data_IF_051734749037
#
_entry.id   IF_051734749037
#
_cell.length_a   1.000
_cell.length_b   1.000
_cell.length_c   1.000
_cell.angle_alpha   90.00
_cell.angle_beta   90.00
_cell.angle_gamma   90.00
#
_symmetry.space_group_name_H-M   'P 1'
#
loop_
_entity.id
_entity.type
_entity.pdbx_description
1 polymer ?
#
# COMPACT_ATOMS: atom_id res chain seq x y z
N UNK A 1 -6.90 2.56 24.89
CA UNK A 1 -6.78 1.25 24.74
C UNK A 1 -6.77 0.71 26.66
N UNK A 2 -7.79 -0.21 27.12
CA UNK A 2 -7.36 -0.93 28.04
C UNK A 2 -6.53 -1.71 28.64
N UNK A 3 -6.76 -2.18 30.08
CA UNK A 3 -5.34 -1.99 31.01
C UNK A 3 -5.13 -3.87 30.03
N UNK A 4 -3.59 -3.89 30.08
CA UNK A 4 -3.28 -5.04 29.48
C UNK A 4 -3.01 -6.05 29.39
N UNK A 5 -4.05 -6.29 30.53
CA UNK A 5 -4.77 -7.68 31.11
C UNK A 5 -5.97 -8.26 30.01
N UNK A 6 -6.53 -7.16 29.26
CA UNK A 6 -7.50 -7.36 28.09
C UNK A 6 -7.22 -6.61 26.58
N UNK A 7 -5.76 -6.65 26.40
CA UNK A 7 -5.29 -6.36 25.30
C UNK A 7 -5.14 -7.76 24.23
N UNK A 8 -6.08 -7.96 23.29
CA UNK A 8 -6.17 -9.21 22.38
C UNK A 8 -4.59 -9.27 22.07
N UNK A 9 -3.72 -9.73 22.64
CA UNK A 9 -2.47 -10.08 21.42
C UNK A 9 -2.43 -11.12 20.14
N UNK A 10 -3.18 -10.43 19.37
CA UNK A 10 -3.27 -10.55 17.70
C UNK A 10 -1.40 -10.75 16.90
N UNK A 11 -1.62 -12.16 16.43
CA UNK A 11 -0.54 -12.67 15.79
C UNK A 11 -0.78 -12.17 14.35
N UNK A 12 0.77 -11.90 13.72
CA UNK A 12 1.09 -12.03 12.15
C UNK A 12 -0.22 -12.18 11.03
N UNK A 13 -1.18 -13.30 11.24
CA UNK A 13 -1.59 -13.90 10.27
C UNK A 13 -3.63 -13.16 10.52
N UNK A 14 -3.54 -12.94 11.40
CA UNK A 14 -4.55 -12.17 11.83
C UNK A 14 -4.62 -11.17 11.86
N UNK A 15 -3.45 -10.35 12.24
CA UNK A 15 -3.57 -9.07 11.57
C UNK A 15 -3.11 -8.87 10.04
N UNK A 16 -2.89 -9.65 9.02
CA UNK A 16 -2.88 -9.43 8.08
C UNK A 16 -3.97 -9.74 7.03
N UNK A 17 -5.00 -10.85 7.80
CA UNK A 17 -6.11 -10.60 7.52
C UNK A 17 -7.22 -9.48 8.27
N UNK A 18 -7.19 -9.28 9.30
CA UNK A 18 -7.87 -7.94 8.70
C UNK A 18 -7.48 -6.72 8.61
N UNK A 19 -5.97 -6.64 7.76
CA UNK A 19 -5.94 -5.51 6.32
C UNK A 19 -6.77 -5.45 5.64
N UNK A 20 -6.40 -6.79 4.77
CA UNK A 20 -7.48 -7.35 3.73
C UNK A 20 -9.18 -7.20 4.35
N UNK A 21 -9.83 -7.79 5.24
CA UNK A 21 -11.09 -7.56 5.55
C UNK A 21 -11.57 -6.25 5.27
N UNK A 22 -10.67 -5.10 5.81
CA UNK A 22 -11.10 -3.76 5.79
C UNK A 22 -10.70 -2.96 4.59
N UNK A 23 -9.76 -3.53 3.78
CA UNK A 23 -9.67 -3.37 2.60
C UNK A 23 -10.84 -3.57 1.30
N UNK A 24 -11.41 -4.80 1.48
CA UNK A 24 -12.62 -5.34 0.69
C UNK A 24 -13.69 -4.70 1.63
N UNK A 25 -13.98 -4.37 2.77
CA UNK A 25 -15.11 -3.46 3.43
C UNK A 25 -15.33 -2.08 2.22
N UNK A 26 -14.07 -1.38 2.69
CA UNK A 26 -13.71 0.21 1.47
C UNK A 26 -14.10 -0.25 0.01
N UNK A 27 -13.07 -0.68 -0.45
CA UNK A 27 -13.66 -1.35 -1.96
C UNK A 27 -15.45 -1.70 -2.53
N UNK A 28 -15.67 -2.45 -1.38
CA UNK A 28 -17.08 -2.93 -1.87
C UNK A 28 -18.21 -0.98 -1.25
N UNK A 29 -17.51 -0.19 -0.40
CA UNK A 29 -18.12 0.95 -0.33
C UNK A 29 -17.92 1.90 -1.71
N UNK A 30 -16.78 1.94 -2.00
CA UNK A 30 -16.49 2.85 -2.93
C UNK A 30 -16.41 2.74 -4.54
N UNK A 31 -16.70 1.38 -5.00
CA UNK A 31 -16.46 0.40 -5.90
C UNK A 31 -17.81 -0.20 -6.34
N UNK A 32 -18.06 -1.08 -5.18
CA UNK A 32 -19.31 -2.37 -5.88
C UNK A 32 -21.02 -1.78 -5.30
N UNK A 33 -20.74 -1.04 -4.26
CA UNK A 33 -22.18 -0.70 -3.98
C UNK A 33 -23.08 0.59 -4.91
N UNK A 34 -23.78 0.09 -4.78
CA UNK A 34 -24.91 0.95 -6.02
C UNK A 34 -24.97 2.30 -5.96
N UNK A 35 -24.91 2.44 -4.42
CA UNK A 35 -24.83 3.93 -4.16
C UNK A 35 -23.18 3.96 -3.62
N UNK A 36 -22.14 4.72 -4.14
CA UNK A 36 -20.87 5.51 -3.59
C UNK A 36 -21.09 5.94 -2.22
N UNK A 37 -20.24 5.30 -1.28
CA UNK A 37 -20.53 5.55 -0.09
C UNK A 37 -18.82 5.97 0.50
N UNK A 38 -18.85 7.17 0.86
CA UNK A 38 -17.53 7.68 1.13
C UNK A 38 -17.66 7.63 3.00
N UNK A 39 -16.90 6.98 3.21
CA UNK A 39 -16.96 6.38 5.06
C UNK A 39 -16.50 7.79 5.75
N UNK A 40 -15.62 8.20 5.78
CA UNK A 40 -15.13 9.53 6.48
C UNK A 40 -14.65 9.88 8.11
N UNK A 41 -14.30 8.19 8.56
CA UNK A 41 -13.75 8.06 9.99
C UNK A 41 -13.30 6.55 9.82
N UNK A 42 -12.35 6.27 9.37
CA UNK A 42 -11.68 5.35 9.26
C UNK A 42 -10.62 5.46 9.80
N UNK A 43 -10.55 4.13 11.21
CA UNK A 43 -10.00 4.30 12.27
C UNK A 43 -9.78 3.08 12.92
N UNK A 44 -8.84 2.46 13.84
CA UNK A 44 -8.56 1.55 14.16
C UNK A 44 -9.92 0.93 15.41
N UNK A 45 -10.55 2.11 15.58
CA UNK A 45 -11.90 2.06 17.28
C UNK A 45 -13.16 1.74 15.96
N UNK A 46 -13.12 2.42 14.73
CA UNK A 46 -14.40 2.25 14.06
C UNK A 46 -14.10 0.31 13.18
N UNK A 47 -13.25 -0.23 13.71
CA UNK A 47 -12.95 -1.69 13.01
C UNK A 47 -13.08 -2.16 14.01
N UNK A 48 -14.72 -3.21 14.20
CA UNK A 48 -15.02 -4.21 15.06
C UNK A 48 -13.97 -5.60 14.23
N UNK A 49 -14.13 -6.22 15.68
CA UNK A 49 -13.77 -8.17 14.93
C UNK A 49 -15.01 -8.23 15.79
N UNK A 50 -15.38 -9.48 14.91
CA UNK A 50 -16.22 -10.89 15.63
C UNK A 50 -15.70 -11.87 16.39
N UNK A 51 -16.44 -12.73 16.20
CA UNK A 51 -15.93 -14.10 17.54
C UNK A 51 -14.64 -14.59 16.86
N UNK A 52 -14.65 -14.72 15.08
CA UNK A 52 -13.57 -15.93 14.79
C UNK A 52 -12.55 -14.14 13.94
N UNK A 53 -12.80 -13.31 14.78
CA UNK A 53 -11.34 -12.22 14.29
C UNK A 53 -11.43 -12.39 12.88
N UNK A 54 -12.63 -11.65 12.34
CA UNK A 54 -12.87 -11.04 11.12
C UNK A 54 -13.34 -9.56 11.34
N UNK A 55 -12.68 -8.60 10.58
CA UNK A 55 -12.89 -7.38 10.75
C UNK A 55 -14.11 -6.52 10.13
N UNK A 56 -14.40 -5.97 10.69
CA UNK A 56 -15.95 -5.25 9.80
C UNK A 56 -16.01 -3.49 9.81
N UNK A 57 -16.07 -2.95 9.36
CA UNK A 57 -16.22 -1.70 9.34
C UNK A 57 -17.79 -1.14 9.95
N UNK A 58 -17.82 -0.20 11.13
CA UNK A 58 -18.14 0.39 12.04
C UNK A 58 -18.55 1.68 12.01
N UNK A 59 -19.74 2.61 12.63
CA UNK A 59 -19.85 3.85 12.91
C UNK A 59 -19.77 4.79 11.47
N UNK A 60 -20.75 4.67 10.54
CA UNK A 60 -21.23 5.36 9.24
C UNK A 60 -21.65 6.58 9.86
N UNK A 61 -21.76 7.08 10.58
CA UNK A 61 -22.31 8.28 11.50
C UNK A 61 -22.50 9.53 10.85
N UNK A 62 -20.77 9.40 9.94
CA UNK A 62 -20.22 10.61 9.18
C UNK A 62 -20.72 10.01 8.01
N UNK A 63 -20.77 9.17 7.29
CA UNK A 63 -20.82 9.00 5.99
C UNK A 63 -21.36 9.67 4.63
N UNK A 64 -20.78 9.97 3.64
CA UNK A 64 -21.92 10.61 2.95
C UNK A 64 -21.98 9.88 1.20
N UNK A 65 -22.83 9.93 0.75
CA UNK A 65 -22.82 9.50 -0.76
C UNK A 65 -22.50 10.33 -1.75
N UNK A 66 -21.77 9.63 -2.24
CA UNK A 66 -20.79 10.31 -3.74
C UNK A 66 -22.17 10.18 -5.25
N UNK A 67 -21.99 11.25 -5.24
CA UNK A 67 -22.91 11.53 -6.52
C UNK A 67 -22.23 11.57 -7.91
N UNK A 68 -22.08 10.67 -8.97
CA UNK A 68 -20.87 10.31 -9.89
C UNK A 68 -20.71 11.68 -10.75
N UNK A 69 -21.54 12.17 -10.76
CA UNK A 69 -21.44 13.31 -11.77
C UNK A 69 -20.52 15.00 -11.35
N UNK A 70 -20.39 14.21 -9.99
CA UNK A 70 -19.26 15.61 -9.27
C UNK A 70 -17.37 14.70 -9.13
N UNK A 71 -16.25 16.20 -9.47
CA UNK A 71 -14.89 15.25 -8.75
C UNK A 71 -14.87 15.69 -7.75
N UNK A 72 -15.72 16.05 -6.40
CA UNK A 72 -15.35 16.06 -5.29
C UNK A 72 -17.02 16.00 -4.49
N UNK A 73 -17.16 15.92 -3.10
CA UNK A 73 -18.64 16.46 -2.36
C UNK A 73 -17.84 17.46 -1.50
N UNK A 74 -18.23 18.85 -1.82
CA UNK A 74 -17.91 19.86 -0.92
C UNK A 74 -19.00 19.64 0.04
N UNK A 75 -18.27 19.60 1.53
CA UNK A 75 -18.98 19.55 2.57
C UNK A 75 -18.28 20.01 4.10
N UNK A 76 -18.79 19.99 4.90
CA UNK A 76 -18.10 20.95 5.98
C UNK A 76 -17.25 19.38 6.60
N UNK A 77 -15.80 19.64 7.17
CA UNK A 77 -15.11 18.86 7.51
C UNK A 77 -15.00 18.61 8.56
N UNK A 78 -14.97 17.24 8.71
CA UNK A 78 -15.67 15.89 10.08
C UNK A 78 -14.53 15.18 9.76
N UNK A 79 -14.29 13.99 11.02
CA UNK A 79 -13.65 12.61 11.07
C UNK A 79 -12.16 13.34 11.54
N UNK A 80 -11.93 12.19 12.51
CA UNK A 80 -10.81 12.30 13.70
C UNK A 80 -9.23 12.83 12.93
N UNK A 81 -8.81 13.94 13.52
CA UNK A 81 -7.68 14.14 13.52
C UNK A 81 -6.74 13.15 13.72
N UNK A 82 -5.68 12.83 12.81
CA UNK A 82 -4.57 12.11 12.84
C UNK A 82 -4.99 11.09 11.56
N UNK A 83 -6.00 10.45 11.12
CA UNK A 83 -6.62 9.90 10.06
C UNK A 83 -7.03 10.84 8.82
N UNK A 84 -7.65 11.83 9.37
CA UNK A 84 -7.97 12.80 7.67
C UNK A 84 -6.75 13.24 6.81
N UNK A 85 -7.11 12.81 5.86
CA UNK A 85 -6.35 13.32 4.26
C UNK A 85 -6.16 14.80 4.47
N UNK A 86 -4.81 15.06 3.89
CA UNK A 86 -4.35 16.50 4.51
C UNK A 86 -5.54 17.67 2.90
N UNK A 87 -5.92 17.40 1.77
CA UNK A 87 -6.60 17.83 1.16
C UNK A 87 -8.24 17.96 1.64
N UNK A 88 -8.47 16.84 2.20
CA UNK A 88 -9.95 17.31 2.82
C UNK A 88 -10.22 17.68 4.36
N UNK A 89 -9.33 17.79 5.07
CA UNK A 89 -8.82 18.44 5.94
C UNK A 89 -8.63 20.32 5.68
N UNK A 90 -7.65 20.37 4.23
CA UNK A 90 -7.38 21.66 4.53
C UNK A 90 -8.77 22.58 3.48
N UNK A 91 -9.35 21.63 2.74
CA UNK A 91 -10.40 22.49 1.51
C UNK A 91 -11.27 21.64 1.70
N UNK A 92 -11.87 20.77 2.17
CA UNK A 92 -13.27 20.45 2.59
C UNK A 92 -13.52 19.41 1.21
N UNK A 93 -12.79 19.43 0.45
CA UNK A 93 -12.94 18.41 -0.92
C UNK A 93 -12.94 17.12 -0.51
N UNK A 94 -14.31 16.48 -0.34
CA UNK A 94 -14.38 14.75 0.04
C UNK A 94 -14.19 14.02 -1.54
N UNK A 95 -13.75 13.20 -1.59
CA UNK A 95 -13.49 11.87 -2.38
C UNK A 95 -13.41 10.47 -1.57
N UNK A 96 -13.75 9.21 -2.16
CA UNK A 96 -13.04 7.97 -1.64
C UNK A 96 -11.53 7.92 -1.35
N UNK A 97 -11.53 8.90 -1.68
CA UNK A 97 -9.17 8.73 -1.43
C UNK A 97 -9.25 9.14 -0.38
N UNK A 98 -9.92 10.14 0.13
CA UNK A 98 -9.75 10.23 1.85
C UNK A 98 -9.73 9.32 2.79
N UNK A 99 -10.78 8.08 2.69
CA UNK A 99 -11.00 6.98 3.30
C UNK A 99 -9.95 6.23 2.93
N UNK A 100 -9.24 6.30 1.76
CA UNK A 100 -7.91 5.04 1.29
C UNK A 100 -6.83 5.96 2.06
N UNK A 101 -6.57 7.49 2.67
CA UNK A 101 -5.46 7.87 3.22
C UNK A 101 -5.83 7.46 4.61
N UNK A 102 -7.11 7.61 5.31
CA UNK A 102 -7.60 7.08 6.39
C UNK A 102 -7.17 5.33 6.74
N UNK A 103 -7.41 4.80 5.71
CA UNK A 103 -6.50 3.29 5.79
C UNK A 103 -5.12 2.79 6.14
N UNK A 104 -4.62 3.77 5.30
CA UNK A 104 -3.06 3.71 4.87
C UNK A 104 -2.56 4.52 6.53
N UNK A 105 -3.44 4.84 7.53
CA UNK A 105 -2.60 5.11 8.70
C UNK A 105 -3.13 3.78 9.34
N UNK A 106 -4.39 3.47 9.05
CA UNK A 106 -4.70 2.08 9.95
C UNK A 106 -3.33 1.10 9.90
N UNK A 107 -3.48 0.93 8.37
CA UNK A 107 -2.23 -0.41 8.17
C UNK A 107 -0.83 0.17 9.14
N UNK A 108 -0.56 1.00 9.46
CA UNK A 108 0.90 1.41 10.34
C UNK A 108 0.45 1.14 11.50
N UNK A 109 -1.06 1.78 11.74
CA UNK A 109 -1.08 1.16 13.58
C UNK A 109 -1.43 -0.38 14.03
N UNK A 110 -1.78 -1.16 12.52
CA UNK A 110 -1.54 -2.82 12.46
C UNK A 110 -0.43 -3.44 12.69
N UNK A 111 0.74 -2.87 11.97
CA UNK A 111 2.13 -3.22 12.09
C UNK A 111 2.90 -2.77 12.97
N UNK A 112 3.13 -1.77 13.49
CA UNK A 112 3.48 -0.79 14.64
C UNK A 112 2.76 -1.52 16.05
N UNK A 113 1.73 -1.99 16.07
CA UNK A 113 0.99 -2.19 17.19
C UNK A 113 0.80 -1.09 17.74
N UNK A 114 1.13 -0.16 17.62
CA UNK A 114 0.80 1.56 18.12
C UNK A 114 -0.22 2.19 17.85
N UNK A 115 -0.47 2.61 19.19
CA UNK A 115 -2.07 3.80 18.51
C UNK A 115 -1.69 4.93 18.09
N UNK A 116 -2.12 5.87 16.55
CA UNK A 116 -2.16 6.69 16.12
C UNK A 116 -2.42 8.07 17.31
N UNK A 117 -1.89 8.00 18.39
CA UNK A 117 -2.09 9.13 19.21
C UNK A 117 -1.37 10.44 18.98
N UNK A 118 -1.82 11.42 18.49
CA UNK A 118 -1.17 12.91 19.08
C UNK A 118 -1.16 12.89 20.33
N UNK A 119 0.24 12.92 20.78
CA UNK A 119 0.66 12.95 22.21
C UNK A 119 0.53 14.78 22.01
N UNK A 120 -0.11 15.14 22.79
CA UNK A 120 -0.57 17.15 23.46
C UNK A 120 0.58 17.11 24.31
N UNK A 121 1.68 16.35 24.95
CA UNK A 121 2.24 16.25 25.77
C UNK A 121 3.58 16.65 25.74
N UNK A 122 4.15 15.29 24.44
CA UNK A 122 5.45 15.56 24.08
C UNK A 122 4.67 16.27 22.44
N UNK A 123 5.79 17.77 22.36
CA UNK A 123 5.93 17.64 21.36
C UNK A 123 6.52 16.98 20.03
N UNK A 124 5.52 16.08 19.36
CA UNK A 124 5.86 15.72 17.64
C UNK A 124 4.57 14.93 17.78
N UNK A 125 3.73 15.72 16.64
CA UNK A 125 3.66 15.12 15.34
C UNK A 125 3.06 14.04 15.08
N UNK A 126 2.48 13.98 13.73
CA UNK A 126 1.63 12.12 13.26
C UNK A 126 2.68 11.17 13.25
N UNK A 127 2.91 10.19 14.75
CA UNK A 127 3.96 9.97 15.11
C UNK A 127 3.97 8.84 13.96
N UNK A 128 3.20 7.74 13.72
CA UNK A 128 3.83 7.02 12.67
C UNK A 128 3.95 7.16 10.98
N UNK A 129 2.78 8.35 10.61
CA UNK A 129 3.57 8.26 9.06
C UNK A 129 5.03 9.22 8.89
N UNK A 130 4.90 10.15 9.64
CA UNK A 130 6.58 10.53 10.00
C UNK A 130 7.43 9.60 9.91
N UNK A 131 7.57 8.54 10.96
CA UNK A 131 8.32 7.46 11.65
C UNK A 131 8.65 6.52 10.21
N UNK A 132 7.38 6.47 9.65
CA UNK A 132 7.76 5.33 8.53
C UNK A 132 8.33 6.10 7.34
N UNK A 133 8.33 7.17 6.94
CA UNK A 133 8.83 8.22 6.11
C UNK A 133 10.40 8.26 6.60
N UNK A 134 10.39 8.65 7.85
CA UNK A 134 12.11 8.64 7.94
C UNK A 134 12.88 7.32 8.32
N UNK A 135 12.09 5.85 8.26
CA UNK A 135 12.64 4.69 7.79
C UNK A 135 12.95 4.06 6.75
N UNK A 136 11.90 4.56 6.14
CA UNK A 136 12.18 4.31 4.66
C UNK A 136 12.99 5.14 3.62
N UNK A 137 13.22 6.22 4.17
CA UNK A 137 14.39 7.29 3.52
C UNK A 137 16.15 6.55 4.33
N UNK A 138 15.65 5.89 5.59
CA UNK A 138 17.20 5.11 5.88
C UNK A 138 17.31 3.79 5.43
N UNK A 139 16.05 2.90 4.88
CA UNK A 139 15.92 1.78 4.39
C UNK A 139 16.02 0.45 5.49
N UNK A 140 15.18 1.72 6.51
CA UNK A 140 14.81 0.45 7.82
C UNK A 140 13.33 0.11 8.16
N UNK A 141 12.88 0.00 6.79
CA UNK A 141 11.20 -0.42 7.43
C UNK A 141 10.54 -1.28 8.18
N UNK A 142 11.76 -2.27 8.52
CA UNK A 142 11.53 -3.46 9.86
C UNK A 142 11.58 -2.89 10.67
N UNK A 143 11.93 -1.48 11.25
CA UNK A 143 12.16 -1.29 12.41
C UNK A 143 10.81 -0.12 13.01
N UNK A 144 9.68 -0.58 12.12
CA UNK A 144 8.52 -0.18 12.29
C UNK A 144 7.49 -1.22 12.91
N UNK A 145 8.20 -2.33 12.76
CA UNK A 145 7.17 -3.42 13.30
C UNK A 145 7.01 -3.79 14.65
N UNK A 146 5.67 -4.23 15.08
CA UNK A 146 5.64 -4.20 16.49
C UNK A 146 6.76 -5.17 17.03
N UNK A 147 7.17 -5.18 17.96
CA UNK A 147 8.43 -5.86 18.79
C UNK A 147 7.88 -7.27 19.60
N UNK A 148 6.96 -7.12 19.45
CA UNK A 148 5.85 -8.20 20.36
C UNK A 148 5.55 -9.24 19.20
N UNK A 149 5.79 -9.23 18.07
CA UNK A 149 5.76 -9.70 17.30
C UNK A 149 6.80 -11.21 16.95
N UNK A 150 8.23 -10.79 17.58
CA UNK A 150 9.44 -11.26 17.15
C UNK A 150 9.59 -11.26 15.75
N UNK A 151 9.98 -12.84 15.49
CA UNK A 151 10.48 -13.11 14.08
C UNK A 151 9.23 -13.94 14.03
N UNK A 152 8.17 -13.86 14.21
CA UNK A 152 6.93 -14.66 13.66
C UNK A 152 6.12 -13.84 12.61
N UNK A 153 6.39 -13.45 11.26
CA UNK A 153 5.79 -12.77 10.15
C UNK A 153 6.82 -13.21 8.95
N UNK A 154 5.66 -13.19 8.07
CA UNK A 154 6.33 -13.32 6.98
C UNK A 154 6.80 -11.67 6.38
N UNK A 155 7.89 -11.46 6.15
CA UNK A 155 8.59 -10.25 5.97
C UNK A 155 8.16 -9.96 4.53
N UNK A 156 7.86 -10.41 4.03
CA UNK A 156 7.28 -10.03 1.97
C UNK A 156 6.18 -10.00 2.51
N UNK A 157 5.12 -10.58 3.28
CA UNK A 157 3.76 -9.88 3.51
C UNK A 157 3.57 -8.52 3.91
N UNK A 158 4.49 -8.57 5.28
CA UNK A 158 5.19 -7.04 5.74
C UNK A 158 5.36 -6.17 5.61
N UNK A 159 6.41 -6.64 4.43
CA UNK A 159 7.03 -5.40 3.52
C UNK A 159 5.69 -4.73 2.77
N UNK A 160 5.18 -5.49 2.01
CA UNK A 160 3.46 -5.13 1.33
C UNK A 160 2.61 -3.96 2.02
N UNK A 161 2.26 -4.65 3.36
CA UNK A 161 1.64 -3.40 3.78
C UNK A 161 2.03 -2.20 4.55
N UNK A 162 3.13 -2.21 4.69
CA UNK A 162 4.04 -1.01 5.02
C UNK A 162 4.20 -0.04 3.77
N UNK A 163 4.51 -0.74 2.85
CA UNK A 163 4.87 -0.02 1.64
C UNK A 163 3.35 0.39 0.73
N UNK A 164 2.12 0.00 1.03
CA UNK A 164 0.67 -0.13 0.85
C UNK A 164 0.34 0.99 1.49
N UNK A 165 0.53 1.19 3.10
CA UNK A 165 0.24 2.02 3.75
C UNK A 165 0.58 3.51 3.61
N UNK A 166 1.81 3.44 2.98
CA UNK A 166 3.03 5.16 2.09
C UNK A 166 2.38 5.57 0.99
N UNK A 167 1.64 4.19 -0.02
CA UNK A 167 0.89 4.52 -1.26
C UNK A 167 -0.03 5.24 -0.92
N UNK A 168 -0.74 4.77 0.25
CA UNK A 168 -2.46 5.12 0.57
C UNK A 168 -2.31 6.64 0.87
N UNK A 169 -0.69 6.70 2.07
CA UNK A 169 -1.19 8.37 2.55
C UNK A 169 -0.18 9.00 1.20
N UNK A 170 -0.06 8.83 0.17
CA UNK A 170 0.52 9.92 -0.63
C UNK A 170 -0.46 11.29 -0.44
N UNK A 171 0.38 12.33 -0.41
CA UNK A 171 -0.40 13.83 -0.80
C UNK A 171 -1.28 13.98 -1.45
N UNK A 172 -1.20 13.33 -2.43
CA UNK A 172 -1.95 13.64 -4.36
C UNK A 172 -2.86 12.98 -3.43
N UNK A 173 -4.25 12.81 -3.77
CA UNK A 173 -5.30 12.13 -3.51
C UNK A 173 -5.13 10.98 -4.91
N UNK A 174 -4.82 11.49 -6.13
CA UNK A 174 -4.64 10.68 -7.44
C UNK A 174 -3.27 9.84 -7.27
N UNK A 175 -2.64 9.61 -6.33
CA UNK A 175 -1.40 9.20 -6.34
C UNK A 175 -1.56 7.85 -5.47
N UNK A 176 -2.96 8.17 -4.83
CA UNK A 176 -3.30 6.67 -3.68
C UNK A 176 -4.05 5.77 -4.82
N UNK A 177 -3.70 4.42 -4.68
CA UNK A 177 -4.33 3.25 -5.23
C UNK A 177 -5.92 3.34 -5.10
N UNK A 178 -6.58 2.81 -5.91
CA UNK A 178 -8.22 2.28 -5.75
C UNK A 178 -8.39 1.20 -4.89
N UNK A 179 -9.85 1.18 -3.63
CA UNK A 179 -9.40 0.41 -2.65
C UNK A 179 -9.53 -1.53 -3.34
N UNK A 180 -10.07 -1.82 -4.82
CA UNK A 180 -10.20 -2.66 -5.63
C UNK A 180 -8.37 -3.37 -5.80
N UNK A 181 -7.25 -2.43 -5.81
CA UNK A 181 -6.15 -2.38 -6.48
C UNK A 181 -5.30 -3.14 -4.84
N UNK A 182 -5.97 -2.34 -3.72
CA UNK A 182 -5.25 -2.12 -2.65
C UNK A 182 -5.66 -3.98 -1.91
N UNK A 183 -6.74 -4.57 -2.11
CA UNK A 183 -7.00 -6.02 -2.08
C UNK A 183 -6.74 -6.70 -2.75
N UNK A 184 -6.48 -6.00 -4.08
CA UNK A 184 -5.36 -7.00 -5.14
C UNK A 184 -4.06 -7.13 -4.63
N UNK A 185 -3.42 -6.66 -4.43
CA UNK A 185 -1.87 -6.53 -4.24
C UNK A 185 -2.22 -6.43 -2.75
N UNK A 186 -2.13 -6.95 -1.29
CA UNK A 186 -2.62 -7.90 -0.33
C UNK A 186 -2.77 -9.07 -0.48
N UNK A 187 -3.74 -9.76 -1.53
CA UNK A 187 -3.88 -11.11 -2.08
C UNK A 187 -2.60 -11.63 -2.65
N UNK A 188 -1.75 -10.81 -3.55
CA UNK A 188 -0.69 -11.11 -3.96
C UNK A 188 -0.98 -11.45 -5.69
N UNK A 189 -2.29 -10.85 -5.82
CA UNK A 189 -2.60 -10.97 -7.47
C UNK A 189 -1.68 -9.94 -8.23
N UNK A 190 -1.38 -8.70 -7.86
CA UNK A 190 -0.79 -7.68 -8.37
C UNK A 190 0.40 -7.19 -6.92
N UNK A 191 1.96 -7.83 -8.24
CA UNK A 191 3.15 -6.99 -7.47
C UNK A 191 3.22 -5.66 -8.41
N UNK A 192 3.65 -4.29 -7.22
CA UNK A 192 3.76 -2.87 -7.94
C UNK A 192 5.28 -2.89 -8.22
N UNK A 193 5.67 -2.73 -9.57
CA UNK A 193 7.07 -2.22 -9.12
C UNK A 193 8.03 -1.88 -8.52
N UNK A 194 7.50 -0.77 -7.97
CA UNK A 194 7.89 -0.15 -6.67
C UNK A 194 8.30 -0.87 -5.49
N UNK A 195 7.67 -2.08 -5.07
CA UNK A 195 7.94 -3.42 -4.45
C UNK A 195 9.29 -4.24 -4.71
N UNK A 196 9.48 -4.34 -6.22
CA UNK A 196 10.55 -5.14 -6.78
C UNK A 196 11.51 -4.36 -6.48
N UNK A 197 11.96 -3.24 -6.91
CA UNK A 197 13.11 -2.08 -6.50
C UNK A 197 13.41 -1.66 -5.16
N UNK A 198 12.58 -2.15 -4.02
CA UNK A 198 12.49 -2.05 -2.86
C UNK A 198 13.39 -3.05 -2.60
N UNK A 199 12.90 -4.26 -2.65
CA UNK A 199 13.36 -5.70 -2.01
C UNK A 199 14.84 -6.09 -1.91
N UNK A 200 14.96 -5.03 -3.72
CA UNK A 200 16.56 -5.77 -3.80
C UNK A 200 17.59 -4.16 -3.35
N UNK A 201 16.68 -3.17 -2.89
CA UNK A 201 17.79 -2.59 -1.73
C UNK A 201 17.96 -3.10 -0.37
N UNK A 202 16.31 -3.91 0.39
CA UNK A 202 16.43 -4.24 2.04
C UNK A 202 16.73 -5.71 2.26
N UNK A 203 17.44 -6.52 1.26
CA UNK A 203 17.64 -8.05 1.59
C UNK A 203 19.06 -7.78 2.26
N UNK A 204 19.18 -8.50 3.65
CA UNK A 204 20.46 -8.88 3.82
C UNK A 204 20.77 -10.37 2.94
N UNK A 205 22.18 -10.66 3.30
CA UNK A 205 22.98 -11.90 3.31
C UNK A 205 22.12 -13.07 3.78
N UNK A 206 21.47 -13.04 4.72
CA UNK A 206 20.55 -14.06 5.32
C UNK A 206 19.37 -14.23 4.25
N UNK A 207 18.58 -13.44 3.68
CA UNK A 207 17.75 -13.86 2.87
C UNK A 207 17.96 -14.30 2.02
N UNK A 208 18.93 -13.45 0.70
CA UNK A 208 19.89 -14.06 -0.25
C UNK A 208 19.78 -15.53 0.03
N UNK A 209 20.34 -16.40 0.71
CA UNK A 209 20.75 -17.60 0.83
C UNK A 209 19.39 -18.60 0.88
N UNK A 210 18.09 -18.13 1.39
CA UNK A 210 16.80 -18.68 1.99
C UNK A 210 16.10 -18.72 0.31
N UNK A 211 15.98 -17.20 -0.13
CA UNK A 211 15.57 -17.22 -1.96
C UNK A 211 16.29 -18.01 -2.52
N UNK A 212 17.75 -18.18 -2.88
CA UNK A 212 18.25 -19.09 -3.86
C UNK A 212 17.89 -20.60 -3.31
N UNK A 213 18.09 -20.62 -1.92
CA UNK A 213 17.46 -22.87 -1.85
C UNK A 213 16.04 -22.32 -2.35
N UNK A 214 15.16 -21.34 -1.96
CA UNK A 214 13.61 -21.63 -2.75
C UNK A 214 13.44 -21.57 -4.36
N UNK A 215 14.37 -21.23 -4.83
CA UNK A 215 14.37 -20.71 -6.41
C UNK A 215 15.26 -22.25 -6.76
N UNK A 216 16.03 -23.46 -6.31
CA UNK A 216 16.52 -24.17 -6.44
C UNK A 216 15.43 -25.46 -6.27
N UNK A 217 14.65 -25.63 -5.14
CA UNK A 217 13.55 -26.36 -4.59
C UNK A 217 12.68 -25.90 -6.21
N UNK A 218 12.46 -25.11 -6.78
CA UNK A 218 11.65 -24.68 -7.70
C UNK A 218 12.15 -25.32 -8.68
N UNK A 219 13.24 -25.47 -9.09
CA UNK A 219 13.45 -25.99 -10.65
C UNK A 219 13.49 -27.15 -10.45
N UNK A 220 13.92 -28.24 -9.42
CA UNK A 220 13.71 -29.37 -9.20
C UNK A 220 12.41 -30.00 -9.59
N UNK A 221 11.08 -29.39 -9.13
CA UNK A 221 10.28 -29.46 -9.39
C UNK A 221 9.10 -29.54 -11.07
N UNK A 222 9.89 -28.85 -11.69
CA UNK A 222 9.16 -28.34 -13.25
C UNK A 222 10.11 -29.38 -14.23
N UNK A 223 11.42 -30.08 -13.70
CA UNK A 223 11.55 -31.71 -14.67
C UNK A 223 11.32 -32.95 -14.97
N UNK A 224 9.64 -32.82 -14.90
CA UNK A 224 8.82 -34.20 -15.24
C UNK A 224 7.86 -33.77 -16.31
N UNK A 225 7.23 -34.36 -16.81
CA UNK A 225 6.29 -34.59 -18.11
C UNK A 225 5.77 -33.63 -18.57
N UNK A 226 6.42 -33.92 -20.02
CA UNK A 226 5.32 -34.38 -21.38
C UNK A 226 6.43 -33.65 -22.42
N UNK A 227 6.40 -35.10 -23.14
CA UNK A 227 6.87 -35.38 -24.76
C UNK A 227 5.97 -35.32 -25.82
N UNK A 228 5.76 -34.07 -26.86
CA UNK A 228 5.93 -34.77 -27.99
C UNK A 228 5.86 -34.15 -28.79
N UNK A 229 6.77 -34.66 -30.43
CA UNK A 229 7.18 -34.53 -31.37
C UNK A 229 7.33 -33.08 -32.79
N UNK A 230 8.30 -32.89 -32.84
CA UNK A 230 8.59 -32.17 -34.23
C UNK A 230 7.49 -32.35 -35.42
N UNK A 231 7.93 -30.93 -36.09
CA UNK A 231 8.33 -30.76 -37.56
C UNK A 231 8.26 -28.99 -37.69
N UNK A 232 9.43 -29.37 -38.43
CA UNK A 232 10.25 -28.03 -39.49
C UNK A 232 9.60 -27.60 -40.27
N UNK A 233 9.80 -26.13 -40.13
CA UNK A 233 9.44 -25.24 -41.54
C UNK A 233 9.87 -23.66 -41.69
N UNK A 234 11.35 -23.43 -42.41
CA UNK A 234 11.61 -22.18 -42.58
C UNK A 234 10.17 -21.76 -43.50
N UNK A 235 10.23 -20.03 -43.02
CA UNK A 235 10.80 -19.02 -44.15
C UNK A 235 10.91 -17.89 -43.69
N UNK A 236 12.01 -16.86 -44.48
CA UNK A 236 11.89 -15.97 -44.40
C UNK A 236 11.22 -14.32 -45.04
N UNK A 237 11.34 -13.28 -44.31
CA UNK A 237 11.24 -11.94 -44.61
C UNK A 237 11.54 -10.24 -44.42
N UNK A 238 13.15 -9.89 -44.64
CA UNK A 238 13.02 -8.87 -44.86
C UNK A 238 12.95 -7.82 -44.16
N UNK A 239 14.39 -7.32 -43.42
CA UNK A 239 14.04 -5.99 -42.58
C UNK A 239 14.17 -4.95 -43.28
N UNK A 240 13.54 -3.90 -42.54
CA UNK A 240 12.94 -2.73 -43.42
C UNK A 240 13.43 -1.37 -42.30
N UNK A 241 13.84 -0.26 -41.93
CA UNK A 241 13.94 0.37 -41.41
C UNK A 241 14.48 0.91 -40.40
N UNK A 242 15.14 1.97 -39.49
CA UNK A 242 16.54 2.13 -39.30
C UNK A 242 16.56 2.44 -38.00
N UNK A 243 17.62 2.18 -37.26
CA UNK A 243 18.20 3.12 -35.90
C UNK A 243 18.88 4.28 -36.31
N UNK A 244 18.10 5.11 -36.01
CA UNK A 244 18.91 6.81 -35.48
C UNK A 244 17.69 7.39 -35.35
N UNK A 245 17.41 8.14 -34.03
CA UNK A 245 16.67 8.98 -33.58
C UNK A 245 17.16 9.46 -31.85
N UNK A 246 17.73 8.87 -31.67
CA UNK A 246 18.16 8.95 -30.09
C UNK A 246 19.71 10.05 -29.62
N UNK A 247 20.25 10.16 -30.70
CA UNK A 247 21.18 11.20 -30.68
C UNK A 247 21.03 12.28 -30.77
N UNK A 248 20.13 12.59 -31.75
CA UNK A 248 19.72 14.42 -32.09
C UNK A 248 18.99 14.76 -31.00
N UNK A 249 18.39 14.05 -30.00
CA UNK A 249 17.22 14.28 -28.77
C UNK A 249 17.84 14.77 -27.78
N UNK A 250 19.36 14.22 -27.40
CA UNK A 250 20.31 14.06 -26.49
C UNK A 250 21.00 15.78 -27.18
N UNK A 251 21.49 15.46 -28.02
CA UNK A 251 22.08 17.14 -28.53
C UNK A 251 21.17 18.43 -28.38
N UNK A 252 19.78 18.37 -28.29
CA UNK A 252 19.00 19.30 -28.24
C UNK A 252 19.10 19.88 -26.92
N UNK A 253 19.01 18.93 -26.18
CA UNK A 253 18.86 19.24 -24.62
C UNK A 253 19.52 19.61 -23.83
N UNK A 254 20.93 19.76 -24.41
CA UNK A 254 22.01 20.27 -23.81
C UNK A 254 22.38 21.47 -24.62
N UNK A 255 21.93 22.08 -25.59
CA UNK A 255 22.15 22.98 -26.28
C UNK A 255 21.63 24.21 -25.21
N UNK A 256 19.97 24.05 -25.12
CA UNK A 256 18.79 24.94 -24.44
C UNK A 256 19.13 24.91 -23.19
N UNK A 257 19.89 23.68 -21.94
CA UNK A 257 20.50 24.09 -20.87
C UNK A 257 21.55 24.93 -20.77
N UNK A 258 22.33 25.69 -21.56
CA UNK A 258 23.45 26.37 -21.79
C UNK A 258 22.87 27.56 -22.35
N UNK A 259 21.80 28.16 -22.95
CA UNK A 259 21.59 29.47 -23.03
C UNK A 259 20.82 30.17 -22.09
N UNK A 260 19.78 29.46 -20.88
CA UNK A 260 19.16 29.68 -19.38
C UNK A 260 20.34 30.26 -18.44
N UNK A 261 21.52 29.80 -18.71
CA UNK A 261 22.51 30.30 -17.61
C UNK A 261 23.61 31.30 -17.98
N UNK A 262 23.11 32.16 -19.25
CA UNK A 262 23.96 32.73 -19.94
C UNK A 262 23.22 34.66 -20.01
#
# INVERSE_FOLDING_TARGET
MGPKEWQLALDWPTRYRICIDIARGLAFLHEESRLKIVHRDIKATNVLLDKDLNAKISDFGLAKLDEEDNTHISTRVAGTYGYMAPEYAMRGYLTDKADVYSYGIVLLEIVSGMANIADRAKENHFVLLDRAIALKAEGNLVDLVDSKLGSEYDISEMMVVINLALMCTAISPADRPTMSSVVSMLEGRIVPEAFIAEQSHSMTKMDRDKLMKLLEIKNENQTEEMSFTYTDSSTSAVDLYPVNDFSEYLQKRDSDAKKLLS
#
